data_IF_701661653412
#
_entry.id   IF_701661653412
#
_cell.length_a   1.000
_cell.length_b   1.000
_cell.length_c   1.000
_cell.angle_alpha   90.00
_cell.angle_beta   90.00
_cell.angle_gamma   90.00
#
_symmetry.space_group_name_H-M   'P 1'
#
loop_
_entity.id
_entity.type
_entity.pdbx_description
1 polymer ?
#
# COMPACT_ATOMS: atom_id res chain seq x y z
N UNK A 1 35.91 -15.75 -5.07
CA UNK A 1 34.98 -15.07 -4.64
C UNK A 1 34.15 -14.28 -5.59
N UNK A 2 34.52 -13.64 -6.65
CA UNK A 2 34.04 -13.38 -7.62
C UNK A 2 33.32 -13.87 -8.57
N UNK A 3 33.24 -15.25 -9.19
CA UNK A 3 32.55 -15.82 -9.59
C UNK A 3 31.00 -16.46 -8.87
N UNK A 4 30.96 -16.14 -7.44
CA UNK A 4 30.01 -16.47 -7.13
C UNK A 4 28.94 -15.29 -6.76
N UNK A 5 29.68 -14.18 -6.62
CA UNK A 5 29.11 -12.66 -6.50
C UNK A 5 28.35 -12.75 -7.88
N UNK A 6 28.83 -13.08 -8.81
CA UNK A 6 28.02 -13.05 -10.48
C UNK A 6 27.10 -13.62 -10.62
N UNK A 7 27.32 -15.07 -10.05
CA UNK A 7 25.96 -16.01 -10.73
C UNK A 7 24.68 -15.50 -9.39
N UNK A 8 25.22 -14.93 -8.80
CA UNK A 8 24.04 -14.42 -7.79
C UNK A 8 23.57 -13.09 -8.10
N UNK A 9 23.91 -12.02 -8.91
CA UNK A 9 23.51 -11.60 -9.57
C UNK A 9 22.70 -11.30 -10.77
N UNK A 10 23.55 -12.57 -11.49
CA UNK A 10 22.51 -12.79 -12.88
C UNK A 10 21.29 -13.96 -12.46
N UNK A 11 21.18 -14.45 -11.38
CA UNK A 11 20.18 -14.96 -10.91
C UNK A 11 18.98 -13.76 -10.31
N UNK A 12 19.38 -12.97 -9.80
CA UNK A 12 18.28 -11.73 -9.12
C UNK A 12 18.15 -10.79 -10.77
N UNK A 13 19.03 -11.18 -11.77
CA UNK A 13 18.56 -9.78 -12.54
C UNK A 13 17.13 -11.05 -13.88
N UNK A 14 17.65 -12.28 -13.74
CA UNK A 14 16.78 -13.51 -14.51
C UNK A 14 15.22 -13.54 -13.65
N UNK A 15 15.22 -13.64 -11.98
CA UNK A 15 14.03 -13.47 -11.08
C UNK A 15 13.88 -12.39 -11.47
N UNK A 16 13.99 -10.83 -11.87
CA UNK A 16 13.51 -9.78 -11.94
C UNK A 16 12.72 -9.83 -13.64
N UNK A 17 13.45 -10.08 -14.17
CA UNK A 17 13.01 -10.35 -15.67
C UNK A 17 11.57 -10.75 -15.73
N UNK A 18 11.79 -12.18 -15.04
CA UNK A 18 10.40 -13.06 -15.03
C UNK A 18 9.66 -12.13 -13.96
N UNK A 19 9.35 -11.40 -12.99
CA UNK A 19 8.69 -10.86 -12.10
C UNK A 19 7.86 -9.72 -13.29
N UNK A 20 8.56 -9.24 -13.80
CA UNK A 20 8.63 -7.99 -14.81
C UNK A 20 7.83 -8.58 -15.90
N UNK A 21 7.88 -9.39 -16.49
CA UNK A 21 6.66 -9.49 -17.20
C UNK A 21 5.21 -10.58 -16.97
N UNK A 22 5.40 -11.18 -15.40
CA UNK A 22 4.28 -11.00 -14.96
C UNK A 22 3.79 -10.25 -14.49
N UNK A 23 4.12 -8.96 -14.06
CA UNK A 23 3.39 -7.46 -13.84
C UNK A 23 2.73 -6.89 -14.83
N UNK A 24 3.34 -7.18 -15.92
CA UNK A 24 3.11 -6.58 -17.09
C UNK A 24 1.51 -7.38 -17.10
N UNK A 25 1.61 -8.57 -17.54
CA UNK A 25 0.53 -9.07 -17.59
C UNK A 25 -0.76 -9.20 -16.76
N UNK A 26 -0.32 -9.12 -15.06
CA UNK A 26 -1.31 -8.88 -14.11
C UNK A 26 -1.93 -7.47 -14.26
N UNK A 27 -1.21 -6.95 -14.53
CA UNK A 27 -1.71 -4.87 -14.77
C UNK A 27 -2.67 -4.99 -15.71
N UNK A 28 -3.01 -5.87 -16.99
CA UNK A 28 -3.84 -5.51 -18.01
C UNK A 28 -4.77 -6.94 -18.14
N UNK A 29 -4.40 -8.07 -17.57
CA UNK A 29 -5.46 -9.14 -17.84
C UNK A 29 -6.15 -9.11 -16.29
N UNK A 30 -7.15 -9.95 -16.59
CA UNK A 30 -7.58 -11.08 -14.80
C UNK A 30 -6.90 -11.69 -14.75
N UNK A 31 -6.85 -11.68 -13.21
CA UNK A 31 -6.23 -13.19 -12.63
C UNK A 31 -5.75 -14.68 -13.22
N UNK A 32 -7.03 -15.10 -13.58
CA UNK A 32 -7.72 -16.06 -13.88
C UNK A 32 -7.11 -16.60 -15.54
N UNK A 33 -7.16 -15.71 -16.50
CA UNK A 33 -6.41 -15.59 -17.67
C UNK A 33 -5.46 -15.66 -17.81
N UNK A 34 -4.14 -15.22 -16.64
CA UNK A 34 -2.90 -15.52 -16.88
C UNK A 34 -2.68 -17.18 -16.65
N UNK A 35 -1.79 -17.64 -17.31
CA UNK A 35 -0.98 -18.59 -17.08
C UNK A 35 0.88 -18.72 -17.25
N UNK A 36 1.20 -19.75 -16.57
CA UNK A 36 2.80 -19.78 -16.50
C UNK A 36 3.26 -19.67 -17.71
N UNK A 37 2.60 -20.43 -18.80
CA UNK A 37 3.41 -20.13 -20.23
C UNK A 37 3.05 -18.84 -20.76
N UNK A 38 1.70 -18.10 -20.89
CA UNK A 38 1.85 -16.61 -20.86
C UNK A 38 2.77 -15.84 -20.43
N UNK A 39 3.36 -15.87 -19.10
CA UNK A 39 4.31 -16.15 -18.32
C UNK A 39 5.72 -15.91 -18.98
N UNK A 40 6.22 -17.34 -19.40
CA UNK A 40 6.95 -17.80 -19.49
C UNK A 40 7.40 -16.98 -21.25
N UNK A 41 6.31 -16.93 -22.39
CA UNK A 41 6.21 -16.44 -23.48
C UNK A 41 6.85 -14.96 -23.35
N UNK A 42 6.42 -14.51 -22.49
CA UNK A 42 6.65 -12.93 -22.11
C UNK A 42 8.10 -12.53 -21.75
N UNK A 43 8.62 -13.51 -21.15
CA UNK A 43 9.26 -13.38 -20.28
C UNK A 43 10.67 -14.28 -21.45
N UNK A 44 10.32 -14.31 -22.40
CA UNK A 44 11.39 -15.11 -23.61
C UNK A 44 12.23 -16.16 -22.61
N UNK A 45 11.13 -17.05 -22.35
CA UNK A 45 12.35 -17.90 -21.22
C UNK A 45 11.05 -19.57 -21.34
N UNK A 46 11.82 -20.64 -21.18
CA UNK A 46 11.32 -22.16 -20.91
C UNK A 46 10.38 -21.85 -20.12
N UNK A 47 9.18 -22.92 -20.37
CA UNK A 47 8.10 -22.65 -18.57
C UNK A 47 9.16 -23.54 -17.29
N UNK A 48 10.04 -24.75 -17.96
CA UNK A 48 10.69 -25.56 -16.98
C UNK A 48 11.67 -24.01 -16.08
N UNK A 49 11.91 -22.90 -16.98
CA UNK A 49 12.75 -21.74 -16.64
C UNK A 49 12.68 -21.03 -15.38
N UNK A 50 11.00 -20.98 -15.29
CA UNK A 50 10.10 -20.28 -14.32
C UNK A 50 9.92 -20.84 -13.16
N UNK A 51 9.58 -22.22 -13.14
CA UNK A 51 9.65 -23.23 -11.88
C UNK A 51 10.73 -23.17 -11.00
N UNK A 52 12.01 -22.85 -11.77
CA UNK A 52 13.50 -22.55 -10.89
C UNK A 52 13.28 -21.64 -10.09
N UNK A 53 12.64 -20.53 -10.39
CA UNK A 53 12.38 -19.08 -9.71
C UNK A 53 11.23 -18.89 -8.67
N UNK A 54 10.25 -19.63 -9.06
CA UNK A 54 8.45 -19.30 -8.68
C UNK A 54 8.01 -20.70 -8.75
N UNK A 55 7.63 -21.30 -7.97
CA UNK A 55 6.64 -22.73 -7.31
C UNK A 55 5.59 -22.61 -7.98
N UNK A 56 4.61 -21.38 -8.18
CA UNK A 56 3.47 -21.18 -8.74
C UNK A 56 3.45 -19.73 -9.37
N UNK A 57 2.31 -19.53 -9.67
CA UNK A 57 1.38 -18.11 -10.15
C UNK A 57 1.17 -17.19 -9.26
N UNK A 58 0.70 -18.09 -8.16
CA UNK A 58 0.38 -17.18 -7.09
C UNK A 58 1.60 -16.66 -6.21
N UNK A 59 3.09 -17.69 -6.56
CA UNK A 59 3.91 -17.17 -6.04
C UNK A 59 4.82 -15.83 -6.64
N UNK A 60 4.45 -16.23 -8.01
CA UNK A 60 4.50 -14.96 -9.06
C UNK A 60 3.62 -13.35 -8.46
N UNK A 61 2.10 -13.54 -8.20
CA UNK A 61 1.47 -12.78 -8.09
C UNK A 61 1.85 -11.74 -6.62
N UNK A 62 2.37 -12.70 -5.69
CA UNK A 62 2.81 -12.35 -3.98
C UNK A 62 3.97 -11.80 -4.45
N UNK A 63 5.51 -11.92 -5.25
CA UNK A 63 6.28 -11.23 -5.72
C UNK A 63 6.33 -9.95 -6.48
N UNK A 64 5.01 -9.29 -7.23
CA UNK A 64 4.04 -8.61 -7.93
C UNK A 64 3.85 -7.51 -6.32
N UNK A 65 3.20 -8.51 -5.80
CA UNK A 65 2.16 -7.33 -5.04
C UNK A 65 3.07 -6.78 -3.93
N UNK A 66 4.34 -7.73 -3.51
CA UNK A 66 5.33 -7.32 -2.79
C UNK A 66 6.30 -5.91 -3.63
N UNK A 67 6.65 -5.50 -4.34
CA UNK A 67 6.81 -4.96 -5.08
C UNK A 67 6.21 -3.45 -4.96
N UNK A 68 4.71 -3.51 -5.27
CA UNK A 68 4.05 -2.57 -4.51
C UNK A 68 4.18 -1.88 -3.39
N UNK A 69 4.28 -2.89 -2.25
CA UNK A 69 4.13 -2.55 -0.99
C UNK A 69 5.32 -1.98 -0.69
N UNK A 70 6.36 -2.01 -1.33
CA UNK A 70 7.77 -1.77 -1.14
C UNK A 70 7.94 -0.18 -1.35
N UNK A 71 7.22 0.13 -2.58
CA UNK A 71 7.12 1.76 -3.11
C UNK A 71 6.08 2.07 -1.96
N UNK A 72 5.09 1.80 -1.61
CA UNK A 72 4.24 2.51 -0.22
C UNK A 72 4.97 2.48 0.89
N UNK A 73 5.99 1.24 1.07
CA UNK A 73 6.70 1.55 2.44
C UNK A 73 7.36 2.78 2.27
N UNK A 74 8.25 2.76 1.01
CA UNK A 74 8.94 4.06 0.88
C UNK A 74 8.41 5.52 0.54
N UNK A 75 7.09 5.35 0.15
CA UNK A 75 6.93 6.62 0.54
C UNK A 75 5.84 6.85 1.36
N UNK A 76 5.49 6.26 2.92
CA UNK A 76 5.44 6.28 4.11
C UNK A 76 6.51 7.01 4.77
N UNK A 77 7.84 6.07 4.72
CA UNK A 77 8.95 6.72 5.12
C UNK A 77 9.69 7.81 5.19
N UNK A 78 9.36 8.14 3.68
CA UNK A 78 9.61 9.81 3.31
C UNK A 78 8.59 10.54 4.02
N UNK A 79 7.08 10.24 3.46
CA UNK A 79 6.18 11.36 3.97
C UNK A 79 6.41 11.64 5.58
N UNK A 80 7.12 11.00 6.22
CA UNK A 80 7.32 11.63 7.64
C UNK A 80 8.58 12.43 7.99
N UNK A 81 9.35 12.40 7.15
CA UNK A 81 10.65 13.35 7.45
C UNK A 81 10.21 15.07 7.46
N UNK A 82 10.93 15.37 8.19
CA UNK A 82 10.31 16.89 8.38
C UNK A 82 8.97 17.47 8.96
N UNK A 83 8.30 16.46 8.90
CA UNK A 83 6.78 17.02 10.16
C UNK A 83 7.61 16.77 11.30
N UNK A 84 6.37 17.98 11.65
CA UNK A 84 7.08 18.74 13.45
C UNK A 84 6.22 18.01 14.13
N UNK A 85 5.21 17.06 14.28
CA UNK A 85 4.40 16.79 15.37
C UNK A 85 4.03 15.14 14.95
N UNK A 86 3.24 13.98 15.72
CA UNK A 86 2.64 13.06 15.37
C UNK A 86 1.33 13.24 14.74
N UNK A 87 0.91 14.43 14.35
CA UNK A 87 -0.48 14.71 13.80
C UNK A 87 -0.06 14.79 12.52
N UNK A 88 0.65 15.60 12.33
CA UNK A 88 1.56 15.71 10.56
C UNK A 88 2.10 14.76 10.13
N UNK A 89 2.67 14.14 10.87
CA UNK A 89 3.10 12.32 10.28
C UNK A 89 2.41 11.48 9.95
N UNK A 90 1.57 11.52 10.64
CA UNK A 90 0.07 10.19 10.59
C UNK A 90 -0.75 10.88 9.44
N UNK A 91 -0.97 12.36 9.40
CA UNK A 91 -1.53 12.95 7.90
C UNK A 91 -0.83 12.88 6.51
N UNK A 92 0.43 12.99 6.61
CA UNK A 92 1.45 12.88 5.68
C UNK A 92 1.42 11.72 5.08
N UNK A 93 1.41 9.87 6.17
CA UNK A 93 1.09 9.12 5.35
C UNK A 93 -0.29 9.07 4.81
N UNK A 94 -1.46 9.33 5.02
CA UNK A 94 -2.58 9.25 4.55
C UNK A 94 -2.18 10.07 2.76
N UNK A 95 -2.05 11.31 2.83
CA UNK A 95 -1.81 11.74 1.48
C UNK A 95 -0.72 10.68 0.49
N UNK A 96 0.38 10.47 1.14
CA UNK A 96 1.25 9.36 0.33
C UNK A 96 0.45 8.19 0.02
N UNK A 97 -0.51 7.86 0.92
CA UNK A 97 -1.04 6.57 0.25
C UNK A 97 -2.06 6.71 -0.69
N UNK A 98 -2.81 7.75 -0.91
CA UNK A 98 -3.57 8.33 -1.87
C UNK A 98 -2.23 8.45 -3.57
N UNK A 99 -1.43 9.30 -2.99
CA UNK A 99 -0.42 10.10 -4.23
C UNK A 99 0.12 8.13 -4.78
N UNK A 100 0.10 7.18 -3.46
CA UNK A 100 -0.20 6.06 -4.41
C UNK A 100 -1.07 5.20 -5.33
N UNK A 101 -1.98 5.33 -4.53
CA UNK A 101 -3.13 4.96 -5.52
C UNK A 101 -3.19 5.38 -6.34
N UNK A 102 -3.07 6.99 -6.76
CA UNK A 102 -2.95 7.59 -8.02
C UNK A 102 -1.72 7.33 -9.09
N UNK A 103 -0.47 7.17 -8.51
CA UNK A 103 0.74 7.13 -9.42
C UNK A 103 0.55 5.88 -9.46
N UNK A 104 0.81 4.66 -8.79
CA UNK A 104 0.55 2.99 -8.84
C UNK A 104 -0.69 2.55 -9.11
N UNK A 105 -1.69 3.38 -9.99
CA UNK A 105 -2.89 2.68 -9.69
C UNK A 105 -3.00 1.03 -10.06
N UNK A 106 -2.07 0.50 -10.40
CA UNK A 106 -2.32 -1.05 -11.08
C UNK A 106 -1.84 -1.56 -9.86
N UNK A 107 -0.73 -1.23 -9.11
CA UNK A 107 -0.59 -1.76 -7.98
C UNK A 107 -1.61 -1.82 -6.84
N UNK A 108 -2.50 -0.62 -6.54
CA UNK A 108 -3.03 -0.66 -5.75
C UNK A 108 -4.59 -1.96 -5.83
N UNK A 109 -5.01 -1.46 -7.78
CA UNK A 109 -6.25 -2.73 -8.42
C UNK A 109 -5.66 -3.74 -7.86
N UNK A 110 -4.73 -4.21 -7.90
CA UNK A 110 -3.95 -5.82 -7.10
C UNK A 110 -4.11 -6.09 -5.91
N UNK A 111 -3.86 -5.29 -5.34
CA UNK A 111 -3.91 -5.15 -4.01
C UNK A 111 -5.64 -5.41 -3.10
N UNK A 112 -6.54 -4.74 -4.52
CA UNK A 112 -7.89 -5.03 -3.82
C UNK A 112 -8.42 -6.40 -4.40
N UNK A 113 -7.53 -6.80 -5.32
CA UNK A 113 -8.08 -8.49 -5.95
C UNK A 113 -7.68 -9.24 -5.20
N UNK A 114 -6.24 -9.16 -4.77
CA UNK A 114 -5.74 -9.58 -3.67
C UNK A 114 -6.39 -10.12 -2.40
N UNK A 115 -7.09 -9.45 -2.05
CA UNK A 115 -7.88 -9.44 -0.66
C UNK A 115 -9.12 -10.20 -0.94
N UNK A 116 -9.99 -9.90 -2.50
CA UNK A 116 -10.96 -11.17 -2.73
C UNK A 116 -11.08 -12.98 -2.93
N UNK A 117 -9.21 -12.55 -3.47
CA UNK A 117 -8.43 -13.83 -4.36
C UNK A 117 -8.47 -14.91 -2.80
N UNK A 118 -8.13 -14.13 -1.70
CA UNK A 118 -7.17 -14.91 -0.19
C UNK A 118 -8.47 -15.82 0.03
N UNK A 119 -9.67 -15.95 -0.20
CA UNK A 119 -11.00 -16.70 0.61
C UNK A 119 -10.68 -17.77 -0.74
N UNK A 120 -10.25 -17.27 -1.76
CA UNK A 120 -10.48 -18.58 -2.95
C UNK A 120 -9.11 -19.39 -3.10
N UNK A 121 -7.96 -18.46 -3.17
CA UNK A 121 -6.79 -19.11 -3.33
C UNK A 121 -5.98 -19.34 -2.08
N UNK A 122 -6.09 -20.75 -1.53
CA UNK A 122 -5.41 -21.47 0.14
C UNK A 122 -3.95 -21.04 0.23
N UNK A 123 -3.53 -20.43 0.60
CA UNK A 123 -2.62 -20.34 1.26
C UNK A 123 -1.00 -19.47 1.04
N UNK A 124 -0.92 -18.92 -0.31
CA UNK A 124 0.54 -18.79 -1.38
C UNK A 124 0.58 -17.24 -0.98
N UNK A 125 -0.42 -16.97 -1.43
CA UNK A 125 -0.68 -15.10 -1.43
C UNK A 125 -0.33 -14.77 -0.15
N UNK A 126 -0.35 -15.05 1.08
CA UNK A 126 0.21 -14.66 2.50
C UNK A 126 1.50 -14.74 2.35
N UNK A 127 2.52 -14.62 1.70
CA UNK A 127 4.06 -15.03 1.97
C UNK A 127 4.38 -14.28 3.55
N UNK A 128 5.22 -14.64 3.80
CA UNK A 128 5.95 -14.32 5.46
C UNK A 128 6.40 -12.47 4.82
N UNK A 129 7.27 -12.39 3.62
CA UNK A 129 7.39 -10.91 3.55
C UNK A 129 6.29 -10.10 3.04
N UNK A 130 5.27 -10.58 2.29
CA UNK A 130 3.65 -9.73 2.78
C UNK A 130 3.36 -8.99 3.79
N UNK A 131 2.99 -10.17 4.92
CA UNK A 131 2.73 -9.82 5.81
C UNK A 131 3.92 -8.86 6.80
N UNK A 132 4.81 -8.83 6.85
CA UNK A 132 6.40 -8.13 7.59
C UNK A 132 6.05 -6.90 6.73
N UNK A 133 6.03 -6.91 5.80
CA UNK A 133 5.93 -5.24 4.79
C UNK A 133 4.47 -4.71 5.19
N UNK A 134 4.31 -5.46 5.34
CA UNK A 134 2.25 -5.06 5.77
C UNK A 134 2.15 -4.44 7.10
N UNK A 135 2.96 -5.10 8.21
CA UNK A 135 3.41 -4.86 9.21
C UNK A 135 4.00 -3.57 9.91
N UNK A 136 4.77 -4.01 9.04
CA UNK A 136 6.13 -2.20 8.81
C UNK A 136 5.13 -1.13 8.54
N UNK A 137 4.29 -0.82 7.13
CA UNK A 137 3.52 -0.01 6.78
C UNK A 137 2.50 0.34 8.14
N UNK A 138 1.88 -0.76 8.69
CA UNK A 138 1.04 0.04 9.48
C UNK A 138 2.02 0.35 10.67
N UNK A 139 2.79 -0.23 11.12
CA UNK A 139 3.83 0.56 12.82
C UNK A 139 4.57 1.85 11.92
N UNK A 140 4.87 2.03 11.24
CA UNK A 140 5.32 3.68 10.45
C UNK A 140 3.89 4.43 11.10
N UNK A 141 2.76 3.95 10.91
CA UNK A 141 1.43 5.29 11.06
C UNK A 141 1.17 4.94 12.48
N UNK A 142 1.32 3.60 13.26
CA UNK A 142 1.16 3.24 14.72
C UNK A 142 2.32 4.20 15.72
N UNK A 143 3.30 4.37 15.26
CA UNK A 143 4.18 5.38 15.53
C UNK A 143 3.81 6.71 15.69
N UNK A 144 3.76 7.44 14.30
CA UNK A 144 3.22 8.14 14.30
C UNK A 144 1.81 9.19 15.12
N UNK A 145 0.46 8.26 15.02
CA UNK A 145 -0.26 8.38 16.11
C UNK A 145 0.39 8.15 17.19
N UNK A 146 1.44 7.44 18.29
CA UNK A 146 1.53 7.80 19.17
C UNK A 146 2.61 8.55 19.70
N UNK A 147 3.57 9.11 18.82
CA UNK A 147 4.30 10.44 19.12
C UNK A 147 3.33 11.35 18.96
N UNK A 148 2.18 11.69 18.63
CA UNK A 148 0.98 13.13 18.53
C UNK A 148 0.51 12.66 20.00
N UNK A 149 0.14 12.08 20.10
CA UNK A 149 -0.38 11.69 21.80
C UNK A 149 0.57 12.19 22.63
N UNK A 150 1.72 11.52 22.61
CA UNK A 150 2.77 12.00 23.47
C UNK A 150 3.23 13.66 23.63
N UNK A 151 3.28 14.15 22.05
CA UNK A 151 3.55 15.65 21.62
C UNK A 151 2.46 16.19 22.02
N UNK A 152 0.81 16.09 22.29
CA UNK A 152 -0.14 16.53 22.34
C UNK A 152 -0.75 17.05 21.29
N UNK A 153 -0.27 16.81 20.15
CA UNK A 153 -1.03 17.05 18.96
C UNK A 153 -2.25 16.59 18.50
N UNK A 154 -2.01 15.06 18.90
CA UNK A 154 -3.43 13.76 19.12
C UNK A 154 -4.29 13.68 20.51
N UNK A 155 -5.32 13.36 20.80
CA UNK A 155 -6.02 13.36 22.08
C UNK A 155 -5.49 11.97 22.98
N UNK A 156 -5.76 12.34 23.92
CA UNK A 156 -4.81 11.62 24.86
C UNK A 156 -5.59 9.80 25.34
N UNK A 157 -6.86 9.81 24.76
CA UNK A 157 -7.37 8.88 24.99
C UNK A 157 -7.72 7.75 23.84
N UNK A 158 -6.74 7.91 22.93
CA UNK A 158 -6.96 7.10 21.52
C UNK A 158 -5.82 6.46 21.84
N UNK A 159 -6.41 4.75 21.26
CA UNK A 159 -5.07 3.97 21.01
C UNK A 159 -4.58 4.38 19.83
N UNK A 160 -3.37 3.72 19.70
CA UNK A 160 -2.54 4.22 18.60
C UNK A 160 -2.80 2.98 17.45
N UNK A 161 -3.19 1.79 17.81
CA UNK A 161 -2.74 0.89 16.99
C UNK A 161 -4.51 0.66 16.48
N UNK A 162 -5.69 0.76 16.94
CA UNK A 162 -6.70 0.91 16.89
C UNK A 162 -7.20 1.97 15.39
N UNK A 163 -6.82 3.11 16.12
CA UNK A 163 -6.64 4.45 15.34
C UNK A 163 -6.08 4.29 14.18
N UNK A 164 -4.72 3.91 14.24
CA UNK A 164 -4.04 3.81 12.33
C UNK A 164 -5.28 2.49 11.56
N UNK A 165 -5.58 1.56 11.83
CA UNK A 165 -6.61 0.51 11.39
C UNK A 165 -7.44 1.65 10.96
N UNK A 166 -8.48 2.14 11.70
CA UNK A 166 -9.46 3.11 11.22
C UNK A 166 -9.14 4.26 10.25
N UNK A 167 -7.76 4.78 10.45
CA UNK A 167 -7.53 5.97 9.22
C UNK A 167 -7.05 5.32 8.07
N UNK A 168 -6.51 3.74 8.44
CA UNK A 168 -6.30 3.10 6.87
C UNK A 168 -7.48 2.42 6.35
N UNK A 169 -8.21 2.30 6.86
CA UNK A 169 -9.47 1.60 6.55
C UNK A 169 -10.68 2.87 6.02
N UNK A 170 -10.38 3.85 6.50
CA UNK A 170 -11.48 5.12 6.28
C UNK A 170 -10.97 5.71 4.91
N UNK A 171 -9.70 6.16 4.90
CA UNK A 171 -8.85 6.35 3.68
C UNK A 171 -9.49 5.34 2.51
N UNK A 172 -9.08 4.09 2.26
CA UNK A 172 -9.17 2.93 1.15
C UNK A 172 -10.91 3.32 1.07
N UNK A 173 -11.60 2.69 2.12
CA UNK A 173 -13.10 3.06 1.86
C UNK A 173 -13.56 4.45 0.70
N UNK A 174 -12.69 5.76 0.74
CA UNK A 174 -12.81 6.61 -0.26
C UNK A 174 -12.29 6.98 -1.23
N UNK A 175 -10.93 6.18 -1.33
CA UNK A 175 -10.46 5.82 -2.68
C UNK A 175 -11.19 4.76 -3.43
N UNK A 176 -11.76 3.69 -2.57
CA UNK A 176 -12.57 2.70 -3.42
C UNK A 176 -14.06 2.81 -3.50
N UNK A 177 -14.53 4.51 -3.78
CA UNK A 177 -15.86 4.77 -3.98
C UNK A 177 -16.58 4.05 -4.69
N UNK A 178 -17.75 3.27 -4.57
CA UNK A 178 -18.63 2.67 -5.30
C UNK A 178 -19.26 3.56 -6.29
N UNK A 179 -19.16 3.16 -7.87
CA UNK A 179 -19.44 3.60 -8.75
C UNK A 179 -20.95 4.24 -9.00
N UNK A 180 -21.83 4.08 -7.91
CA UNK A 180 -23.18 4.82 -7.75
C UNK A 180 -23.13 6.16 -6.96
N UNK A 181 -22.27 5.82 -5.94
CA UNK A 181 -21.67 7.10 -5.26
C UNK A 181 -20.93 8.49 -6.40
N UNK A 182 -19.75 7.82 -7.29
CA UNK A 182 -19.32 8.44 -8.03
C UNK A 182 -20.05 9.50 -9.51
N UNK A 183 -21.40 8.82 -9.57
CA UNK A 183 -22.63 9.10 -10.78
C UNK A 183 -23.17 9.96 -9.87
N UNK A 184 -23.54 10.25 -8.53
CA UNK A 184 -24.15 10.92 -7.61
C UNK A 184 -23.20 12.04 -7.65
N UNK A 185 -21.72 12.18 -7.23
CA UNK A 185 -20.90 13.31 -7.33
C UNK A 185 -21.08 13.98 -8.22
N UNK A 186 -20.59 13.58 -9.35
CA UNK A 186 -20.72 14.02 -10.88
C UNK A 186 -22.18 15.14 -10.94
N UNK A 187 -23.35 14.39 -10.84
CA UNK A 187 -24.48 15.16 -10.75
C UNK A 187 -24.21 16.31 -10.07
N UNK A 188 -24.35 16.76 -8.88
CA UNK A 188 -23.91 17.61 -8.11
C UNK A 188 -22.59 18.93 -8.12
N UNK A 189 -21.58 18.58 -9.38
CA UNK A 189 -20.80 18.79 -10.02
C UNK A 189 -19.30 18.86 -8.88
N UNK A 190 -19.59 17.91 -7.97
CA UNK A 190 -18.38 17.65 -7.35
C UNK A 190 -17.66 16.46 -7.70
N UNK A 191 -16.24 16.47 -7.02
CA UNK A 191 -14.95 15.29 -7.91
C UNK A 191 -14.70 14.38 -6.97
N UNK A 192 -14.21 13.27 -7.30
CA UNK A 192 -13.63 11.98 -5.97
C UNK A 192 -12.51 12.44 -5.29
N UNK A 193 -11.40 13.34 -5.87
CA UNK A 193 -10.72 14.29 -4.91
C UNK A 193 -11.25 15.08 -3.77
N UNK A 194 -12.08 15.69 -4.26
CA UNK A 194 -12.93 16.65 -3.21
C UNK A 194 -13.35 15.78 -1.95
N UNK A 195 -14.09 14.44 -2.00
CA UNK A 195 -14.41 13.76 -0.97
C UNK A 195 -13.33 13.30 -0.17
N UNK A 196 -12.32 12.83 -0.94
CA UNK A 196 -10.52 12.24 -0.10
C UNK A 196 -10.36 13.50 0.49
N UNK A 197 -10.03 14.55 0.30
CA UNK A 197 -9.81 15.67 0.50
C UNK A 197 -10.72 16.06 1.99
N UNK A 198 -11.80 16.15 2.33
CA UNK A 198 -13.22 16.39 3.02
C UNK A 198 -12.65 14.89 3.98
N UNK A 199 -12.44 13.61 3.51
CA UNK A 199 -12.63 12.98 4.64
C UNK A 199 -10.87 13.34 5.26
N UNK A 200 -9.76 13.49 4.47
CA UNK A 200 -8.59 13.50 5.64
C UNK A 200 -8.91 14.91 6.16
N UNK A 201 -9.54 15.79 5.88
CA UNK A 201 -9.61 17.16 7.12
C UNK A 201 -10.47 16.83 7.94
N UNK A 202 -11.67 15.87 7.97
CA UNK A 202 -12.75 15.52 8.60
C UNK A 202 -11.76 14.24 10.14
N UNK A 203 -11.14 13.43 9.74
CA UNK A 203 -9.97 12.55 10.45
C UNK A 203 -8.87 12.92 11.03
N UNK A 204 -8.57 14.49 10.58
CA UNK A 204 -7.79 15.10 11.30
C UNK A 204 -8.51 15.70 12.19
N UNK A 205 -8.93 16.82 12.26
CA UNK A 205 -10.18 17.15 13.35
C UNK A 205 -10.47 15.75 14.29
N UNK A 206 -10.95 14.90 13.89
CA UNK A 206 -11.21 13.70 15.02
C UNK A 206 -9.74 13.62 15.29
N UNK A 207 -8.87 13.65 15.20
CA UNK A 207 -7.44 13.17 15.81
C UNK A 207 -6.77 14.38 16.77
N UNK A 208 -7.16 15.43 16.17
CA UNK A 208 -6.40 16.92 16.87
C UNK A 208 -7.04 16.96 18.36
N UNK A 209 -5.80 17.53 19.37
CA UNK A 209 -5.95 17.63 20.89
C UNK A 209 -6.07 19.32 21.24
N UNK A 210 -7.86 19.69 20.34
CA UNK A 210 -7.67 21.34 20.74
C UNK A 210 -7.55 21.87 22.00
N UNK A 211 -7.23 20.91 23.00
CA UNK A 211 -6.96 21.36 24.33
C UNK A 211 -5.93 21.94 24.65
N UNK A 212 -4.23 21.47 23.30
CA UNK A 212 -3.07 22.22 23.79
C UNK A 212 -2.62 23.55 22.92
N UNK A 213 -3.61 23.91 22.19
CA UNK A 213 -3.44 25.44 21.14
C UNK A 213 -4.10 26.52 22.19
N UNK A 214 -4.76 26.16 23.25
CA UNK A 214 -5.44 27.07 24.30
C UNK A 214 -4.16 27.44 25.05
N UNK A 215 -3.33 26.60 25.37
CA UNK A 215 -2.17 26.49 26.63
C UNK A 215 -1.07 27.28 25.81
N UNK A 216 -1.38 27.60 24.76
CA UNK A 216 0.26 28.71 23.86
C UNK A 216 -0.07 30.12 24.08
N UNK A 217 -1.65 29.71 23.79
CA UNK A 217 -1.85 31.81 23.43
C UNK A 217 -2.01 32.43 24.95
N UNK A 218 -1.60 31.82 25.70
CA UNK A 218 -1.78 32.34 27.44
C UNK A 218 -0.48 32.58 28.45
N UNK A 219 0.55 32.23 27.41
CA UNK A 219 1.69 32.58 27.89
C UNK A 219 2.29 34.09 27.10
#
# INVERSE_FOLDING_TARGET
MLTAKRRKEEKEKRRNLIIDAAQELFFSKQYEEITIETIAKKAQLAKGTIYLYFDSKEALYSAVALRGLRILNSMFKKAVIGKKNGLEKAFSIGEAYYDFCRQHKSYFLMSIESEHLSGTIKGEINSKELVSINGENLEILRKAVAEGIEDGSVKPNLNPLLTSVFLIQSTKAMIELPSGFESLLKHSGSEKDEVLKFTLQALRHSLQNIQSKNKVDKK
#
